data_IF_051291452839
#
_entry.id   IF_051291452839
#
_cell.length_a   1.000
_cell.length_b   1.000
_cell.length_c   1.000
_cell.angle_alpha   90.00
_cell.angle_beta   90.00
_cell.angle_gamma   90.00
#
_symmetry.space_group_name_H-M   'P 1'
#
loop_
_entity.id
_entity.type
_entity.pdbx_description
1 polymer ?
#
# COMPACT_ATOMS: atom_id res chain seq x y z
N UNK A 1 19.22 -16.89 -21.93
CA UNK A 1 18.14 -16.71 -20.62
C UNK A 1 18.23 -15.75 -19.83
N UNK A 2 17.03 -15.21 -19.99
CA UNK A 2 16.72 -14.02 -19.71
C UNK A 2 16.59 -13.62 -17.92
N UNK A 3 17.31 -13.06 -17.36
CA UNK A 3 17.58 -13.05 -15.84
C UNK A 3 16.54 -11.72 -15.21
N UNK A 4 15.35 -11.87 -15.24
CA UNK A 4 14.60 -10.72 -14.02
C UNK A 4 15.11 -10.42 -12.80
N UNK A 5 15.80 -9.23 -12.55
CA UNK A 5 15.82 -9.19 -11.12
C UNK A 5 14.96 -8.25 -10.42
N UNK A 6 14.86 -9.35 -9.58
CA UNK A 6 14.30 -8.74 -7.92
C UNK A 6 15.16 -7.80 -7.53
N UNK A 7 14.67 -7.01 -6.98
CA UNK A 7 16.15 -5.90 -6.17
C UNK A 7 14.48 -6.13 -4.53
N UNK A 8 15.61 -6.23 -3.48
CA UNK A 8 15.38 -6.35 -2.15
C UNK A 8 16.14 -5.03 -1.29
N UNK A 9 15.43 -4.10 -0.91
CA UNK A 9 16.52 -3.30 -0.28
C UNK A 9 16.20 -3.21 1.09
N UNK A 10 16.53 -3.11 2.06
CA UNK A 10 16.71 -2.89 3.60
C UNK A 10 17.99 -1.81 4.40
N UNK A 11 17.16 -0.72 4.45
CA UNK A 11 17.49 0.49 5.30
C UNK A 11 16.77 0.18 6.96
N UNK A 12 18.03 -0.36 7.58
CA UNK A 12 17.52 0.10 9.70
C UNK A 12 18.10 0.89 9.96
N UNK A 13 18.11 1.73 10.78
CA UNK A 13 18.90 2.59 11.39
C UNK A 13 19.01 2.03 12.57
N UNK A 14 19.17 0.77 12.61
CA UNK A 14 19.84 -0.07 14.02
C UNK A 14 20.87 -1.11 12.88
N UNK A 15 22.18 -0.24 12.88
CA UNK A 15 23.41 -0.92 12.82
C UNK A 15 23.89 -1.81 14.10
N UNK A 16 24.42 -2.88 14.16
CA UNK A 16 24.35 -3.91 13.20
C UNK A 16 23.38 -5.00 13.73
N UNK A 17 22.31 -5.54 13.02
CA UNK A 17 21.89 -6.70 13.05
C UNK A 17 22.62 -7.51 11.52
N UNK A 18 23.61 -8.04 11.46
CA UNK A 18 23.68 -8.74 9.93
C UNK A 18 22.69 -9.61 9.87
N UNK A 19 21.59 -9.31 9.07
CA UNK A 19 20.95 -10.40 8.63
C UNK A 19 21.59 -11.39 7.52
N UNK A 20 21.23 -12.98 8.09
CA UNK A 20 21.86 -13.85 7.26
C UNK A 20 20.52 -13.84 6.25
N UNK A 21 20.46 -13.12 5.02
CA UNK A 21 19.27 -13.40 4.81
C UNK A 21 19.61 -15.45 3.88
N UNK A 22 19.06 -16.29 4.17
CA UNK A 22 19.19 -17.97 3.72
C UNK A 22 17.84 -18.28 3.05
N UNK A 23 18.30 -18.42 1.64
CA UNK A 23 16.72 -19.00 0.70
C UNK A 23 16.67 -20.35 0.86
N UNK A 24 15.65 -21.02 1.41
CA UNK A 24 15.58 -22.57 1.66
C UNK A 24 14.70 -22.35 0.47
N UNK A 25 14.66 -23.49 -0.20
CA UNK A 25 13.80 -23.98 -1.01
C UNK A 25 13.01 -25.52 -0.38
N UNK A 26 11.72 -25.76 -0.16
CA UNK A 26 10.96 -26.18 0.62
C UNK A 26 10.59 -27.67 -0.57
N UNK A 27 10.95 -28.72 -0.12
CA UNK A 27 10.86 -30.17 -0.62
C UNK A 27 9.27 -30.44 -1.59
N UNK A 28 8.23 -30.03 -0.48
CA UNK A 28 6.92 -30.33 -0.72
C UNK A 28 6.19 -29.57 -1.84
N UNK A 29 6.78 -28.21 -2.20
CA UNK A 29 5.82 -27.54 -2.91
C UNK A 29 7.11 -26.97 -4.34
N UNK A 30 8.17 -27.23 -3.81
CA UNK A 30 8.64 -26.45 -4.47
C UNK A 30 9.30 -24.69 -4.54
N UNK A 31 8.63 -24.38 -3.72
CA UNK A 31 8.82 -22.89 -3.40
C UNK A 31 9.96 -22.52 -2.50
N UNK A 32 10.47 -21.04 -2.95
CA UNK A 32 11.82 -20.82 -2.05
C UNK A 32 11.45 -19.44 -1.34
N UNK A 33 12.17 -19.41 -0.19
CA UNK A 33 11.72 -18.35 0.84
C UNK A 33 12.65 -18.14 1.22
N UNK A 34 12.67 -16.30 1.31
CA UNK A 34 13.89 -15.92 2.12
C UNK A 34 13.53 -15.41 3.49
N UNK A 35 14.27 -16.31 4.27
CA UNK A 35 14.24 -16.03 5.59
C UNK A 35 14.75 -15.12 6.07
N UNK A 36 14.57 -14.22 6.63
CA UNK A 36 15.21 -12.94 7.71
C UNK A 36 14.81 -13.02 8.99
N UNK A 37 15.68 -13.71 9.95
CA UNK A 37 15.60 -13.98 11.56
C UNK A 37 16.70 -14.57 11.69
N UNK A 38 17.28 -13.90 13.38
CA UNK A 38 18.37 -14.49 14.05
C UNK A 38 19.17 -15.76 13.98
N UNK A 39 18.91 -16.65 12.81
CA UNK A 39 19.35 -18.41 12.98
C UNK A 39 19.04 -19.02 12.06
N UNK A 40 20.43 -18.85 11.13
CA UNK A 40 20.61 -19.81 9.89
C UNK A 40 20.06 -20.47 9.01
N UNK A 41 19.49 -20.28 8.09
CA UNK A 41 20.17 -21.16 6.90
C UNK A 41 21.48 -21.32 5.72
N UNK A 42 22.45 -21.45 5.99
CA UNK A 42 23.55 -21.51 4.08
C UNK A 42 22.65 -22.47 3.41
N UNK A 43 23.17 -22.50 2.45
CA UNK A 43 24.09 -21.89 1.20
C UNK A 43 23.09 -21.35 -0.14
N UNK A 44 23.74 -20.90 -0.60
CA UNK A 44 23.43 -20.15 -2.18
C UNK A 44 23.02 -21.23 -3.55
N UNK A 45 21.90 -20.97 -3.70
CA UNK A 45 21.65 -21.35 -4.92
C UNK A 45 22.40 -20.66 -5.97
N UNK A 46 22.97 -20.72 -7.15
CA UNK A 46 23.94 -20.44 -8.33
C UNK A 46 22.87 -18.84 -8.89
N UNK A 47 22.11 -18.68 -8.30
CA UNK A 47 21.24 -17.59 -9.26
C UNK A 47 20.54 -16.16 -8.28
N UNK A 48 21.30 -16.29 -7.29
CA UNK A 48 20.65 -14.61 -6.39
C UNK A 48 22.16 -14.61 -5.79
N UNK A 49 22.54 -13.51 -6.04
CA UNK A 49 23.66 -13.04 -5.17
C UNK A 49 23.58 -11.73 -3.95
N UNK A 50 23.99 -12.00 -2.53
CA UNK A 50 23.58 -11.30 -1.56
C UNK A 50 24.60 -10.23 -1.63
N UNK A 51 24.66 -8.82 -1.73
CA UNK A 51 25.24 -7.98 -1.27
C UNK A 51 25.08 -7.19 -0.28
N UNK A 52 25.35 -7.29 1.00
CA UNK A 52 25.37 -5.90 2.24
C UNK A 52 23.98 -5.41 2.25
N UNK A 53 22.91 -4.94 1.36
CA UNK A 53 21.91 -4.69 1.72
C UNK A 53 20.86 -4.95 0.34
N UNK A 54 21.28 -5.68 -0.35
CA UNK A 54 20.25 -5.62 -1.59
C UNK A 54 20.59 -7.64 -1.94
N UNK A 55 19.42 -8.18 -2.21
CA UNK A 55 19.26 -9.18 -2.78
C UNK A 55 18.73 -9.52 -4.13
N UNK A 56 19.53 -9.91 -5.17
CA UNK A 56 19.03 -9.77 -6.52
C UNK A 56 18.99 -11.52 -6.79
N UNK A 57 17.98 -11.54 -7.46
CA UNK A 57 17.80 -13.15 -7.74
C UNK A 57 17.49 -13.24 -9.36
N UNK A 58 17.78 -13.81 -10.13
CA UNK A 58 17.14 -13.67 -11.31
C UNK A 58 16.78 -15.68 -12.06
N UNK A 59 15.90 -15.24 -13.03
CA UNK A 59 15.06 -16.71 -12.88
C UNK A 59 14.75 -16.84 -14.43
N UNK A 60 14.59 -17.85 -15.08
CA UNK A 60 13.69 -18.20 -15.98
C UNK A 60 12.45 -18.48 -16.47
N UNK A 61 11.95 -19.14 -14.97
CA UNK A 61 10.61 -20.06 -14.50
C UNK A 61 10.05 -18.56 -13.69
N UNK A 62 8.26 -18.93 -13.70
CA UNK A 62 7.47 -17.96 -12.65
C UNK A 62 7.69 -18.95 -11.04
N UNK A 63 8.16 -17.99 -10.31
CA UNK A 63 8.17 -18.49 -9.05
C UNK A 63 7.58 -17.55 -8.07
N UNK A 64 7.16 -18.02 -6.80
CA UNK A 64 7.01 -17.28 -5.78
C UNK A 64 7.84 -17.30 -4.40
N UNK A 65 8.21 -16.16 -4.19
CA UNK A 65 8.85 -15.99 -2.94
C UNK A 65 8.07 -15.50 -1.57
N UNK A 66 8.38 -15.89 -0.71
CA UNK A 66 8.03 -15.45 0.62
C UNK A 66 9.18 -14.72 1.36
N UNK A 67 8.82 -13.85 2.11
CA UNK A 67 9.68 -12.85 2.89
C UNK A 67 8.89 -12.71 4.23
N UNK A 68 9.87 -12.84 5.39
CA UNK A 68 9.29 -13.08 6.32
C UNK A 68 10.43 -12.02 7.58
N UNK A 69 9.31 -10.76 7.48
CA UNK A 69 10.45 -9.72 8.39
C UNK A 69 10.81 -10.74 10.24
N UNK A 70 10.65 -9.27 10.48
CA UNK A 70 11.49 -9.61 11.85
C UNK A 70 10.07 -8.73 12.80
N UNK A 71 10.42 -9.00 14.64
CA UNK A 71 9.42 -8.23 15.22
C UNK A 71 9.96 -6.59 15.11
N UNK A 72 10.64 -5.71 14.53
CA UNK A 72 10.84 -4.51 14.47
C UNK A 72 10.68 -3.62 13.57
N UNK A 73 10.51 -2.33 13.65
CA UNK A 73 10.19 -1.42 12.47
C UNK A 73 11.57 -1.50 11.16
N UNK A 74 10.50 -2.24 9.91
CA UNK A 74 11.60 -2.86 8.66
C UNK A 74 10.89 -1.74 7.36
N UNK A 75 11.91 -1.34 6.95
CA UNK A 75 12.13 -0.68 5.65
C UNK A 75 12.04 -1.41 4.33
N UNK A 76 11.24 -1.97 3.87
CA UNK A 76 11.70 -2.87 2.84
C UNK A 76 10.62 -2.86 0.98
N UNK A 77 11.76 -2.27 0.49
CA UNK A 77 11.57 -2.19 -1.06
C UNK A 77 11.77 -3.15 -1.94
N UNK A 78 10.46 -3.48 -2.43
CA UNK A 78 10.57 -4.28 -3.60
C UNK A 78 9.97 -3.96 -5.05
N UNK A 79 10.96 -4.17 -5.86
CA UNK A 79 10.74 -4.04 -7.29
C UNK A 79 11.23 -5.40 -8.04
N UNK A 80 10.70 -5.21 -9.56
CA UNK A 80 10.97 -6.19 -10.62
C UNK A 80 11.64 -5.35 -11.34
N UNK A 81 12.47 -5.77 -12.34
CA UNK A 81 13.45 -4.90 -13.56
C UNK A 81 13.24 -5.93 -14.51
N UNK A 82 12.96 -5.93 -15.90
CA UNK A 82 13.53 -6.74 -16.78
C UNK A 82 14.57 -6.12 -17.53
N UNK A 83 15.95 -7.00 -18.01
CA UNK A 83 16.92 -7.02 -19.07
C UNK A 83 16.72 -5.55 -19.79
N UNK A 84 17.57 -4.78 -20.27
CA UNK A 84 17.62 -4.32 -20.90
C UNK A 84 17.21 -4.80 -22.49
N UNK A 85 16.13 -4.41 -23.47
CA UNK A 85 16.00 -4.59 -25.04
C UNK A 85 14.92 -5.75 -24.36
N UNK A 86 13.97 -6.05 -23.33
CA UNK A 86 12.68 -7.18 -23.41
C UNK A 86 11.68 -6.25 -23.19
N UNK A 87 10.44 -6.66 -23.75
CA UNK A 87 9.66 -5.75 -24.11
C UNK A 87 8.46 -6.84 -23.32
N UNK A 88 8.08 -8.04 -22.74
CA UNK A 88 7.79 -9.36 -22.35
C UNK A 88 8.22 -9.62 -21.12
N UNK A 89 7.35 -9.25 -19.73
CA UNK A 89 7.84 -9.68 -18.74
C UNK A 89 7.11 -11.44 -18.61
N UNK A 90 8.10 -12.13 -17.76
CA UNK A 90 7.68 -13.21 -17.09
C UNK A 90 7.86 -12.66 -15.79
N UNK A 91 6.53 -12.44 -15.46
CA UNK A 91 6.43 -11.76 -13.98
C UNK A 91 7.07 -13.02 -12.67
N UNK A 92 7.33 -12.62 -11.95
CA UNK A 92 7.41 -13.46 -10.47
C UNK A 92 5.89 -13.78 -10.57
N UNK A 93 5.18 -15.03 -9.85
CA UNK A 93 4.11 -14.99 -9.78
C UNK A 93 3.53 -14.34 -8.52
N UNK A 94 4.20 -14.43 -7.68
CA UNK A 94 3.58 -13.56 -6.21
C UNK A 94 4.99 -13.26 -5.35
N UNK A 95 5.29 -12.27 -4.83
CA UNK A 95 5.89 -12.33 -3.68
C UNK A 95 4.40 -12.08 -2.23
N UNK A 96 5.17 -13.18 -1.42
CA UNK A 96 4.60 -12.82 -0.30
C UNK A 96 5.39 -11.99 0.63
N UNK A 97 4.98 -11.30 1.49
CA UNK A 97 5.22 -10.18 2.30
C UNK A 97 4.79 -10.65 3.80
N UNK A 98 5.17 -10.55 4.91
CA UNK A 98 5.13 -10.59 6.50
C UNK A 98 5.64 -10.43 7.24
N UNK A 99 5.66 -9.20 7.39
CA UNK A 99 6.42 -8.44 8.19
C UNK A 99 6.27 -7.99 9.94
N UNK A 100 5.51 -9.29 10.35
CA UNK A 100 4.94 -9.48 11.95
C UNK A 100 4.73 -8.37 12.89
N UNK A 101 5.75 -7.69 13.02
CA UNK A 101 5.20 -6.45 14.01
C UNK A 101 6.45 -5.36 14.66
N UNK A 102 6.15 -4.29 14.49
CA UNK A 102 6.76 -3.07 14.00
C UNK A 102 6.07 -1.95 13.47
N UNK A 103 6.63 -0.92 13.41
CA UNK A 103 6.03 0.09 12.46
C UNK A 103 6.63 0.09 11.05
N UNK A 104 6.47 -0.80 9.98
CA UNK A 104 7.01 -0.89 8.88
C UNK A 104 6.67 -0.02 7.45
N UNK A 105 7.84 -0.12 6.41
CA UNK A 105 7.32 1.03 5.83
C UNK A 105 7.62 -0.24 4.18
N UNK A 106 6.91 -0.79 3.17
CA UNK A 106 6.61 -1.12 2.10
C UNK A 106 6.84 -0.18 1.16
N UNK A 107 7.61 -0.54 -0.17
CA UNK A 107 7.39 -0.16 -1.08
C UNK A 107 7.53 -0.91 -1.93
N UNK A 108 6.52 -1.04 -2.56
CA UNK A 108 6.12 -2.08 -3.74
C UNK A 108 6.34 -1.22 -5.23
N UNK A 109 6.60 -1.81 -6.23
CA UNK A 109 7.26 -1.27 -7.71
C UNK A 109 7.37 -2.34 -8.79
N UNK A 110 6.48 -2.64 -9.46
CA UNK A 110 6.44 -3.14 -10.68
C UNK A 110 6.28 -4.97 -10.41
N UNK A 111 5.84 -5.23 -9.03
CA UNK A 111 5.88 -6.78 -8.69
C UNK A 111 4.29 -7.02 -7.70
N UNK A 112 4.23 -7.71 -8.08
CA UNK A 112 2.52 -8.48 -7.69
C UNK A 112 2.59 -8.94 -6.29
N UNK A 113 2.15 -8.74 -5.31
CA UNK A 113 2.98 -8.78 -3.41
C UNK A 113 1.30 -9.00 -2.69
N UNK A 114 1.00 -10.13 -2.28
CA UNK A 114 0.27 -9.94 -1.37
C UNK A 114 1.39 -10.00 0.21
N UNK A 115 0.77 -8.85 1.05
CA UNK A 115 1.65 -7.93 2.33
C UNK A 115 0.81 -8.68 2.93
N UNK A 116 1.15 -9.20 4.03
CA UNK A 116 0.84 -9.08 5.71
C UNK A 116 1.33 -7.96 6.44
N UNK A 117 1.06 -6.87 6.81
CA UNK A 117 1.89 -6.13 7.88
C UNK A 117 1.90 -5.87 9.26
N UNK A 118 0.79 -6.97 10.05
CA UNK A 118 0.94 -7.53 11.05
C UNK A 118 0.59 -6.64 12.28
N UNK A 119 1.54 -6.61 12.96
CA UNK A 119 1.64 -5.75 14.46
C UNK A 119 1.92 -4.26 14.16
N UNK A 120 1.83 -2.72 14.15
CA UNK A 120 1.91 -1.68 14.70
C UNK A 120 1.62 -0.84 13.51
N UNK A 121 2.05 0.26 13.17
CA UNK A 121 1.83 1.32 12.52
C UNK A 121 2.58 1.11 10.63
N UNK A 122 1.47 0.74 9.90
CA UNK A 122 2.42 0.15 8.91
C UNK A 122 1.91 0.97 7.67
N UNK A 123 3.12 0.76 6.76
CA UNK A 123 3.22 1.93 5.83
C UNK A 123 3.10 1.10 4.57
N UNK A 124 1.89 0.93 3.77
CA UNK A 124 2.39 -0.07 2.17
C UNK A 124 2.51 1.49 0.97
N UNK A 125 3.42 1.26 0.59
CA UNK A 125 3.47 2.78 -0.54
C UNK A 125 3.84 1.95 -2.22
N UNK A 126 2.57 2.20 -2.64
CA UNK A 126 2.55 1.75 -4.52
C UNK A 126 3.29 2.97 -5.59
N UNK A 127 3.63 2.37 -6.34
CA UNK A 127 4.51 3.24 -7.10
C UNK A 127 6.05 4.19 -7.00
N UNK A 128 6.37 3.96 -5.88
CA UNK A 128 7.59 4.48 -5.48
C UNK A 128 8.62 3.95 -6.62
N UNK A 129 9.11 4.28 -7.90
CA UNK A 129 9.92 3.87 -8.71
C UNK A 129 10.71 4.51 -9.43
N UNK A 130 12.06 4.44 -9.06
CA UNK A 130 12.70 5.43 -10.55
C UNK A 130 13.15 4.67 -11.71
N UNK A 131 11.77 4.34 -12.12
CA UNK A 131 11.68 3.02 -13.63
C UNK A 131 10.00 3.29 -14.30
N UNK A 132 9.24 4.64 -14.18
CA UNK A 132 7.84 4.87 -13.77
C UNK A 132 7.12 3.78 -13.31
N UNK A 133 5.75 4.31 -13.07
CA UNK A 133 4.86 3.80 -12.04
C UNK A 133 3.67 3.08 -12.90
N UNK A 134 4.66 1.21 -12.78
CA UNK A 134 3.45 0.88 -13.27
C UNK A 134 3.08 -0.39 -12.12
N UNK A 135 1.84 -0.19 -11.67
CA UNK A 135 1.66 -0.91 -10.19
C UNK A 135 1.43 -2.33 -11.09
N UNK A 136 1.58 -3.41 -10.57
CA UNK A 136 1.63 -4.69 -11.14
C UNK A 136 0.29 -4.68 -10.56
N UNK A 137 -0.89 -6.01 -11.39
CA UNK A 137 -2.72 -5.74 -11.36
C UNK A 137 -2.37 -7.31 -10.15
N UNK A 138 -2.73 -7.24 -9.63
CA UNK A 138 -3.82 -8.28 -8.39
C UNK A 138 -2.85 -8.34 -6.90
N UNK A 139 -2.41 -6.90 -6.35
CA UNK A 139 -1.79 -6.82 -5.22
C UNK A 139 -2.82 -7.35 -3.63
N UNK A 140 -2.66 -8.07 -3.36
CA UNK A 140 -3.56 -7.54 -1.96
C UNK A 140 -2.58 -7.61 -0.35
N UNK A 141 -3.72 -6.41 -0.04
CA UNK A 141 -2.84 -5.67 1.44
C UNK A 141 -3.62 -5.77 2.75
N UNK A 142 -3.30 -6.52 3.39
CA UNK A 142 -3.89 -6.76 4.63
C UNK A 142 -2.73 -5.93 5.63
N UNK A 143 -3.41 -4.90 6.75
CA UNK A 143 -2.54 -3.76 7.53
C UNK A 143 -2.76 -4.90 8.84
N UNK A 144 -3.67 -5.89 9.63
CA UNK A 144 -3.24 -6.62 10.48
C UNK A 144 -3.81 -5.54 11.69
N UNK A 145 -2.88 -5.43 13.07
CA UNK A 145 -3.18 -4.90 14.47
C UNK A 145 -2.43 -3.10 14.35
N UNK A 146 -3.27 -2.39 14.22
CA UNK A 146 -2.65 -1.15 14.55
C UNK A 146 -3.35 -0.23 13.56
N UNK A 147 -2.51 1.12 13.12
CA UNK A 147 -3.48 1.83 12.64
C UNK A 147 -2.50 1.70 11.15
N UNK A 148 -2.97 1.62 10.12
CA UNK A 148 -2.27 0.79 8.95
C UNK A 148 -2.60 2.06 7.72
N UNK A 149 -1.66 2.01 7.36
CA UNK A 149 -1.77 3.36 5.66
C UNK A 149 -1.64 2.85 4.58
N UNK A 150 -2.57 2.62 3.75
CA UNK A 150 -1.79 2.24 2.25
C UNK A 150 -1.90 3.38 1.43
N UNK A 151 -0.66 3.63 0.48
CA UNK A 151 0.03 5.22 -0.61
C UNK A 151 -0.27 4.78 -1.54
N UNK A 152 -1.30 5.82 -2.50
CA UNK A 152 -0.64 5.74 -3.81
C UNK A 152 -0.44 6.79 -4.26
N UNK A 153 0.33 7.77 -3.04
CA UNK A 153 1.09 9.01 -3.68
C UNK A 153 2.04 9.18 -4.50
N UNK A 154 2.29 8.28 -5.25
CA UNK A 154 3.49 8.13 -6.35
C UNK A 154 2.90 8.21 -7.49
N UNK A 155 1.59 7.76 -7.85
CA UNK A 155 0.57 7.29 -8.66
C UNK A 155 0.12 8.44 -9.38
N UNK A 156 0.12 8.68 -11.31
CA UNK A 156 -0.06 9.56 -11.67
C UNK A 156 -1.13 9.26 -12.16
N UNK A 157 -1.98 8.23 -11.90
CA UNK A 157 -3.01 7.80 -13.00
C UNK A 157 -4.36 8.15 -11.84
N UNK A 158 -5.92 7.83 -12.50
CA UNK A 158 -6.73 7.68 -11.36
C UNK A 158 -6.96 6.87 -10.53
N UNK A 159 -7.40 6.66 -9.41
CA UNK A 159 -7.29 5.25 -8.74
C UNK A 159 -8.44 5.05 -7.85
N UNK A 160 -9.47 3.92 -7.41
CA UNK A 160 -10.47 3.57 -6.66
C UNK A 160 -9.94 2.83 -5.57
N UNK A 161 -10.21 2.83 -4.61
CA UNK A 161 -10.21 2.05 -3.63
C UNK A 161 -11.42 1.74 -2.63
N UNK A 162 -12.01 1.20 -1.96
CA UNK A 162 -12.72 0.94 -1.42
C UNK A 162 -13.18 -0.14 -0.88
N UNK A 163 -13.09 -0.32 0.49
CA UNK A 163 -12.78 -0.75 2.03
C UNK A 163 -13.72 -1.81 2.19
N UNK A 164 -14.14 -2.87 1.26
CA UNK A 164 -15.05 -3.75 0.69
C UNK A 164 -14.87 -5.11 0.70
N UNK A 165 -13.85 -5.30 0.66
CA UNK A 165 -13.73 -7.37 0.52
C UNK A 165 -13.48 -7.72 -0.82
N UNK A 166 -13.30 -6.55 -1.90
CA UNK A 166 -13.28 -7.28 -2.92
C UNK A 166 -11.88 -6.70 -3.70
N UNK A 167 -11.38 -7.71 -4.20
CA UNK A 167 -9.94 -7.36 -5.66
C UNK A 167 -11.32 -5.86 -6.83
N UNK A 168 -10.72 -5.35 -6.30
CA UNK A 168 -11.22 -4.17 -7.46
C UNK A 168 -10.68 -2.59 -7.09
N UNK A 169 -9.57 -2.52 -6.74
CA UNK A 169 -9.05 -1.71 -6.28
C UNK A 169 -7.60 -0.95 -6.96
N UNK A 170 -6.97 0.29 -6.52
CA UNK A 170 -6.00 0.79 -7.34
C UNK A 170 -6.70 1.40 -8.78
N UNK A 171 -5.52 1.77 -9.73
CA UNK A 171 -5.43 2.46 -10.96
C UNK A 171 -6.52 1.21 -12.14
N UNK A 172 -7.52 2.20 -12.84
CA UNK A 172 -8.22 1.21 -13.78
C UNK A 172 -7.12 -0.40 -14.70
N UNK A 173 -7.77 -1.54 -14.19
CA UNK A 173 -7.50 -2.83 -14.56
C UNK A 173 -6.09 -3.16 -13.97
N UNK A 174 -5.80 -2.72 -12.62
CA UNK A 174 -4.88 -3.35 -11.73
C UNK A 174 -5.65 -4.69 -10.51
N UNK A 175 -6.67 -4.35 -10.43
CA UNK A 175 -7.37 -5.88 -9.61
C UNK A 175 -6.95 -5.65 -8.52
N UNK A 176 -6.54 -4.84 -7.59
CA UNK A 176 -6.17 -4.78 -6.01
C UNK A 176 -6.86 -5.29 -5.26
N UNK A 177 -6.14 -5.65 -4.11
CA UNK A 177 -7.29 -6.32 -2.84
C UNK A 177 -7.06 -5.60 -2.07
N UNK A 178 -7.43 -4.33 -1.17
CA UNK A 178 -7.21 -3.54 -0.27
C UNK A 178 -8.44 -4.30 1.02
N UNK A 179 -7.74 -4.45 1.83
CA UNK A 179 -8.69 -5.25 3.25
C UNK A 179 -8.95 -4.02 3.74
N UNK A 180 -10.34 -4.23 4.74
CA UNK A 180 -10.87 -3.64 5.53
C UNK A 180 -9.83 -3.35 6.59
N UNK A 181 -9.08 -4.10 6.92
CA UNK A 181 -8.16 -3.82 8.39
C UNK A 181 -7.35 -2.78 7.77
N UNK A 182 -7.30 -2.19 7.13
CA UNK A 182 -6.50 -0.85 6.71
C UNK A 182 -7.42 0.46 7.16
N UNK A 183 -6.65 1.47 7.58
CA UNK A 183 -7.29 2.24 8.23
C UNK A 183 -7.52 3.32 7.34
N UNK A 184 -5.98 3.91 6.59
CA UNK A 184 -5.35 5.16 6.26
C UNK A 184 -5.14 4.96 5.04
N UNK A 185 -5.86 6.01 3.82
CA UNK A 185 -5.31 5.57 2.52
C UNK A 185 -5.32 7.24 2.05
N UNK A 186 -3.81 6.84 1.66
CA UNK A 186 -3.23 8.28 0.32
C UNK A 186 -3.87 8.46 -0.62
N UNK A 187 -3.94 9.31 -1.42
CA UNK A 187 -4.77 9.11 -3.07
C UNK A 187 -3.24 9.19 -3.47
N UNK A 188 -3.74 9.23 -5.38
CA UNK A 188 -2.57 9.32 -6.18
C UNK A 188 -2.42 11.41 -6.47
N UNK A 189 -1.85 11.34 -7.36
CA UNK A 189 -1.25 12.65 -7.99
C UNK A 189 -2.80 13.02 -8.75
N UNK A 190 -3.55 12.16 -9.58
CA UNK A 190 -4.63 12.04 -10.15
C UNK A 190 -6.29 12.35 -9.61
N UNK A 191 -7.20 11.93 -10.03
CA UNK A 191 -8.40 12.01 -9.33
C UNK A 191 -8.16 10.55 -8.45
N UNK A 192 -8.84 10.21 -7.03
CA UNK A 192 -8.80 9.55 -6.09
C UNK A 192 -10.49 9.52 -5.87
N UNK A 193 -11.03 8.03 -6.09
CA UNK A 193 -12.59 7.72 -4.95
C UNK A 193 -11.65 6.71 -4.10
N UNK A 194 -12.07 7.32 -2.91
CA UNK A 194 -11.74 6.18 -1.84
C UNK A 194 -13.14 6.30 -0.90
N UNK A 195 -13.43 5.37 -0.59
CA UNK A 195 -14.31 4.67 0.38
C UNK A 195 -14.17 3.69 1.61
N UNK A 196 -14.09 4.50 2.73
CA UNK A 196 -14.14 3.80 3.84
C UNK A 196 -14.65 2.52 4.14
N UNK A 197 -14.06 2.13 5.54
CA UNK A 197 -14.60 0.73 5.88
C UNK A 197 -16.02 1.36 7.15
N UNK A 198 -16.22 0.40 8.27
CA UNK A 198 -17.26 0.90 9.47
C UNK A 198 -16.37 0.87 10.88
N UNK A 199 -15.18 1.27 10.53
CA UNK A 199 -14.14 1.66 11.15
C UNK A 199 -13.37 3.41 11.08
N UNK A 200 -13.04 4.00 12.32
CA UNK A 200 -12.66 5.07 11.84
C UNK A 200 -11.44 5.31 10.80
N UNK A 201 -11.44 6.13 10.07
CA UNK A 201 -10.46 5.99 8.64
C UNK A 201 -9.89 7.43 8.91
N UNK A 202 -8.76 7.46 7.57
CA UNK A 202 -8.10 8.65 7.61
C UNK A 202 -7.98 8.46 5.86
N UNK A 203 -8.86 9.69 5.23
CA UNK A 203 -8.49 9.52 3.88
C UNK A 203 -8.38 10.72 3.22
N UNK A 204 -6.90 10.72 2.59
CA UNK A 204 -6.81 12.13 2.24
C UNK A 204 -6.44 12.20 0.71
N UNK A 205 -6.83 12.60 -0.23
CA UNK A 205 -7.26 13.00 -1.69
C UNK A 205 -5.78 13.25 -2.42
N UNK A 206 -5.38 14.06 -1.52
CA UNK A 206 -3.98 14.66 -2.48
C UNK A 206 -3.93 16.09 -3.10
N UNK A 207 -4.13 15.33 -4.56
CA UNK A 207 -4.35 16.40 -5.71
C UNK A 207 -5.01 15.41 -6.61
N UNK A 208 -5.69 16.08 -7.72
CA UNK A 208 -6.68 15.96 -8.66
C UNK A 208 -7.92 16.21 -7.90
N UNK A 209 -9.26 15.79 -8.23
CA UNK A 209 -10.41 16.17 -8.01
C UNK A 209 -10.94 14.83 -7.40
N UNK A 210 -10.92 14.70 -6.25
CA UNK A 210 -11.26 13.57 -4.92
C UNK A 210 -12.91 13.61 -4.91
N UNK A 211 -13.15 12.23 -4.39
CA UNK A 211 -14.32 11.47 -4.02
C UNK A 211 -13.86 10.75 -3.13
N UNK A 212 -13.60 11.17 -1.57
CA UNK A 212 -14.17 10.69 -0.58
C UNK A 212 -14.87 10.29 0.13
N UNK A 213 -15.39 9.18 1.02
CA UNK A 213 -16.13 8.81 1.74
C UNK A 213 -16.17 7.63 2.75
N UNK A 214 -16.23 8.71 4.30
CA UNK A 214 -15.87 8.12 5.38
C UNK A 214 -16.80 7.12 5.29
N UNK A 215 -17.85 6.82 5.81
CA UNK A 215 -18.74 5.39 5.96
C UNK A 215 -18.72 5.44 7.46
N UNK A 216 -18.81 4.38 8.25
CA UNK A 216 -19.17 4.09 9.54
C UNK A 216 -18.03 4.28 10.03
N UNK A 217 -18.05 5.71 11.45
CA UNK A 217 -16.61 5.75 12.04
C UNK A 217 -16.50 7.19 12.45
N UNK A 218 -15.67 7.90 12.99
CA UNK A 218 -15.45 9.05 12.95
C UNK A 218 -13.86 9.34 12.42
N UNK A 219 -14.14 9.73 11.03
CA UNK A 219 -13.23 9.76 9.87
C UNK A 219 -12.53 11.00 10.11
N UNK A 220 -11.51 11.08 9.67
CA UNK A 220 -10.94 12.39 8.82
C UNK A 220 -11.02 11.97 7.07
N UNK A 221 -11.86 13.29 6.80
CA UNK A 221 -11.74 13.25 5.51
C UNK A 221 -10.76 14.76 4.74
N UNK A 222 -9.42 14.26 4.00
CA UNK A 222 -8.80 15.80 3.70
C UNK A 222 -9.16 15.84 1.84
N UNK A 223 -9.59 16.29 1.39
CA UNK A 223 -9.41 16.55 -0.45
C UNK A 223 -7.96 16.98 -0.87
N UNK A 224 -7.33 17.87 -0.45
CA UNK A 224 -6.15 18.29 -0.62
C UNK A 224 -6.11 19.53 -1.86
N UNK A 225 -5.64 19.51 -3.16
CA UNK A 225 -6.08 20.46 -4.10
C UNK A 225 -6.73 19.79 -5.17
N UNK A 226 -7.78 19.96 -5.81
CA UNK A 226 -8.57 20.13 -7.09
C UNK A 226 -9.93 20.11 -6.55
N UNK A 227 -10.88 20.16 -7.43
CA UNK A 227 -12.16 20.10 -6.79
C UNK A 227 -12.80 19.01 -6.66
N UNK A 228 -12.85 18.89 -4.44
CA UNK A 228 -13.23 17.17 -4.10
C UNK A 228 -14.70 17.09 -3.56
N UNK A 229 -14.72 16.23 -3.61
CA UNK A 229 -15.86 16.00 -2.94
C UNK A 229 -15.88 14.73 -1.56
N UNK A 230 -16.77 15.24 -0.43
CA UNK A 230 -16.48 14.74 0.71
C UNK A 230 -17.32 14.42 1.30
N UNK A 231 -17.96 13.10 1.99
CA UNK A 231 -19.45 12.80 1.93
C UNK A 231 -19.06 11.85 3.44
N UNK A 232 -19.41 12.85 4.30
CA UNK A 232 -19.14 11.80 5.94
C UNK A 232 -20.56 12.06 6.42
N UNK A 233 -21.66 11.58 5.44
CA UNK A 233 -23.19 11.21 5.59
C UNK A 233 -23.37 9.82 6.35
N UNK A 234 -22.56 9.19 7.46
CA UNK A 234 -22.77 7.63 7.85
C UNK A 234 -23.96 7.63 8.88
N UNK A 235 -24.43 9.42 9.76
CA UNK A 235 -25.55 8.93 10.79
C UNK A 235 -24.80 9.14 12.13
N UNK A 236 -23.63 9.17 12.33
CA UNK A 236 -22.76 9.30 13.55
C UNK A 236 -22.42 10.64 13.26
N UNK A 237 -21.90 11.27 14.94
CA UNK A 237 -21.11 12.57 15.13
C UNK A 237 -19.65 12.10 15.02
N UNK A 238 -18.88 13.02 14.35
CA UNK A 238 -17.14 12.90 14.78
C UNK A 238 -16.41 13.17 13.87
N UNK A 239 -17.43 12.93 12.49
CA UNK A 239 -16.07 13.20 11.64
C UNK A 239 -15.44 14.90 11.09
N UNK A 240 -13.86 14.74 11.02
CA UNK A 240 -13.13 16.03 10.57
C UNK A 240 -12.73 16.44 9.02
N UNK A 241 -12.92 17.27 8.71
CA UNK A 241 -13.16 17.55 7.61
C UNK A 241 -12.10 18.38 6.94
N UNK A 242 -11.12 18.33 6.29
CA UNK A 242 -10.59 19.29 5.40
C UNK A 242 -10.14 19.88 4.09
N UNK A 243 -11.51 20.04 3.32
CA UNK A 243 -11.71 20.29 1.84
C UNK A 243 -10.44 20.68 1.32
N UNK A 244 -9.84 21.94 1.06
CA UNK A 244 -8.11 22.35 0.77
C UNK A 244 -8.27 23.49 -0.44
N UNK A 245 -7.80 22.77 -1.21
CA UNK A 245 -7.64 24.29 -2.53
C UNK A 245 -8.63 23.83 -3.71
N UNK A 246 -9.73 24.61 -4.09
CA UNK A 246 -10.40 23.97 -5.41
C UNK A 246 -11.70 24.64 -4.67
N UNK A 247 -12.56 24.30 -5.96
CA UNK A 247 -14.09 24.38 -5.26
C UNK A 247 -14.77 23.43 -4.35
N UNK A 248 -14.72 23.12 -3.31
CA UNK A 248 -15.32 21.96 -3.15
C UNK A 248 -16.31 21.53 -2.37
N UNK A 249 -16.89 20.49 -2.34
CA UNK A 249 -18.54 19.78 -1.73
C UNK A 249 -18.08 19.17 -0.54
N UNK A 250 -18.63 19.72 0.41
CA UNK A 250 -18.98 18.79 2.05
C UNK A 250 -19.68 18.32 2.54
N UNK A 251 -20.40 17.14 2.83
CA UNK A 251 -21.26 16.42 2.76
C UNK A 251 -21.51 15.96 4.50
N UNK A 252 -22.16 16.46 5.14
CA UNK A 252 -21.94 16.09 6.76
C UNK A 252 -23.27 16.02 7.77
N UNK A 253 -23.58 15.30 8.55
CA UNK A 253 -24.26 15.05 9.40
C UNK A 253 -23.95 16.02 10.81
N UNK A 254 -24.74 16.30 11.83
CA UNK A 254 -25.40 16.55 13.21
C UNK A 254 -23.83 15.71 13.89
N UNK A 255 -22.67 16.29 14.20
CA UNK A 255 -21.42 16.71 14.87
C UNK A 255 -20.22 16.65 14.64
N UNK A 256 -20.28 16.52 13.21
CA UNK A 256 -19.20 16.93 12.35
C UNK A 256 -18.67 17.91 12.26
N UNK A 257 -17.30 18.33 12.04
CA UNK A 257 -16.70 19.34 12.35
C UNK A 257 -15.91 19.86 11.07
N UNK A 258 -15.74 20.74 10.37
CA UNK A 258 -15.00 21.55 9.38
C UNK A 258 -13.87 21.95 10.43
N UNK A 259 -12.75 21.13 9.89
CA UNK A 259 -11.13 21.78 9.99
C UNK A 259 -11.08 23.42 9.98
N UNK A 260 -10.93 23.25 8.48
CA UNK A 260 -10.87 24.49 7.71
C UNK A 260 -11.84 25.34 7.04
N UNK A 261 -12.91 25.95 7.88
CA UNK A 261 -14.28 26.70 7.14
C UNK A 261 -14.13 27.20 5.81
N UNK A 262 -13.13 28.19 5.64
CA UNK A 262 -12.93 28.66 4.17
C UNK A 262 -12.13 27.75 3.21
N UNK A 263 -11.69 26.52 3.52
CA UNK A 263 -11.32 25.53 2.53
C UNK A 263 -12.46 24.86 1.62
N UNK A 264 -13.77 24.55 2.30
CA UNK A 264 -15.08 24.51 2.25
C UNK A 264 -15.98 25.14 1.45
N UNK A 265 -16.14 25.12 0.20
CA UNK A 265 -16.71 26.69 -0.71
C UNK A 265 -18.24 26.05 -0.62
N UNK A 266 -18.86 24.65 -0.50
CA UNK A 266 -20.25 24.39 -0.38
C UNK A 266 -20.04 23.34 0.86
N UNK A 267 -21.16 23.16 1.65
CA UNK A 267 -21.11 22.64 2.47
C UNK A 267 -23.14 22.21 2.71
N UNK A 268 -23.22 21.01 2.70
CA UNK A 268 -25.09 20.29 2.79
C UNK A 268 -24.62 19.68 3.98
N UNK A 269 -25.46 19.95 5.03
CA UNK A 269 -25.87 19.09 6.00
C UNK A 269 -27.01 18.69 5.69
N UNK A 270 -27.00 17.37 6.35
CA UNK A 270 -28.09 16.21 6.46
C UNK A 270 -28.93 16.86 6.99
N UNK A 271 -30.34 16.87 5.91
CA UNK A 271 -32.05 17.04 7.06
C UNK A 271 -31.93 16.42 8.04
N UNK A 272 -32.49 17.07 9.20
CA UNK A 272 -32.48 16.10 10.38
C UNK A 272 -34.23 15.30 10.37
N UNK A 273 -34.02 14.08 10.78
CA UNK A 273 -34.90 13.12 10.65
C UNK A 273 -35.77 13.94 11.34
N UNK A 274 -36.75 14.27 11.29
CA UNK A 274 -37.67 15.01 12.75
C UNK A 274 -38.38 13.67 13.01
#
# INVERSE_FOLDING_TARGET
MTDNQITLRFDSNDLPKMFSAGMYRRPEDGRYYLVIDDGYPRYPSSSCTPSDQVVACSTARPYSFRILGSPGDEEISLSARASAGETSFALPTAVRLDTRAGADRIDISNVTTDVAAGKGSDLVRFGRSSYGALATPGDEIHGGRGEDTVSYEYVDAYVRVVLDEKANDGPSGEQDFIHPDVENLIGPKGGFTAIGSAADNDLSGNKGDDHLVGRGGADLLAGGGGDDRLDARDGKPGDRISCGNGTDLALLDRGDRILHPASCEKIRWASSAR
#
